data_IF_878426229288
#
_entry.id   IF_878426229288
#
_cell.length_a   1.000
_cell.length_b   1.000
_cell.length_c   1.000
_cell.angle_alpha   90.00
_cell.angle_beta   90.00
_cell.angle_gamma   90.00
#
_symmetry.space_group_name_H-M   'P 1'
#
loop_
_entity.id
_entity.type
_entity.pdbx_description
1 polymer ?
#
# COMPACT_ATOMS: atom_id res chain seq x y z
N UNK A 1 -27.10 4.07 -18.32
CA UNK A 1 -26.19 5.13 -17.32
C UNK A 1 -26.94 6.33 -16.77
N UNK A 2 -26.77 6.34 -15.51
CA UNK A 2 -27.64 7.27 -14.84
C UNK A 2 -26.67 8.67 -14.57
N UNK A 3 -27.02 9.47 -15.43
CA UNK A 3 -26.58 10.50 -15.10
C UNK A 3 -26.30 11.47 -14.43
N UNK A 4 -25.23 11.93 -13.74
CA UNK A 4 -25.21 12.43 -12.02
C UNK A 4 -25.27 14.67 -12.30
N UNK A 5 -25.99 14.67 -11.82
CA UNK A 5 -26.37 16.50 -12.49
C UNK A 5 -25.89 17.09 -10.86
N UNK A 6 -24.78 18.07 -11.70
CA UNK A 6 -24.13 19.07 -10.00
C UNK A 6 -24.77 20.30 -10.09
N UNK A 7 -25.76 21.10 -9.79
CA UNK A 7 -26.50 22.24 -10.02
C UNK A 7 -25.57 23.35 -9.22
N UNK A 8 -24.53 22.81 -8.54
CA UNK A 8 -23.31 24.08 -8.47
C UNK A 8 -22.58 24.33 -9.77
N UNK A 9 -22.39 25.12 -10.19
CA UNK A 9 -21.07 25.19 -11.46
C UNK A 9 -20.14 25.29 -10.83
N UNK A 10 -19.48 25.67 -9.96
CA UNK A 10 -18.08 25.44 -9.52
C UNK A 10 -18.07 24.20 -9.67
N UNK A 11 -18.61 23.41 -8.33
CA UNK A 11 -18.62 21.84 -8.63
C UNK A 11 -18.10 21.21 -9.99
N UNK A 12 -19.09 21.30 -10.32
CA UNK A 12 -19.27 20.95 -12.15
C UNK A 12 -18.11 20.80 -12.46
N UNK A 13 -17.92 22.18 -12.94
CA UNK A 13 -16.20 22.44 -13.70
C UNK A 13 -15.36 21.81 -12.30
N UNK A 14 -14.84 21.40 -11.18
CA UNK A 14 -14.58 20.80 -10.46
C UNK A 14 -14.22 19.63 -11.12
N UNK A 15 -15.47 18.40 -10.98
CA UNK A 15 -15.75 17.21 -11.44
C UNK A 15 -15.05 16.78 -12.55
N UNK A 16 -15.56 17.96 -13.53
CA UNK A 16 -14.84 18.16 -14.74
C UNK A 16 -13.71 17.71 -15.02
N UNK A 17 -12.73 18.97 -14.28
CA UNK A 17 -11.19 18.88 -14.03
C UNK A 17 -11.24 17.33 -14.01
N UNK A 18 -11.06 16.96 -12.79
CA UNK A 18 -10.74 15.95 -12.04
C UNK A 18 -11.16 14.94 -13.32
N UNK A 19 -12.68 14.50 -13.83
CA UNK A 19 -12.65 13.39 -14.78
C UNK A 19 -11.84 13.22 -16.25
N UNK A 20 -11.07 15.07 -16.25
CA UNK A 20 -10.37 14.86 -17.41
C UNK A 20 -9.00 14.24 -16.95
N UNK A 21 -8.58 14.45 -16.07
CA UNK A 21 -7.21 14.11 -15.57
C UNK A 21 -7.25 12.68 -15.41
N UNK A 22 -8.06 11.84 -15.10
CA UNK A 22 -8.36 10.94 -14.88
C UNK A 22 -9.11 9.59 -16.15
N UNK A 23 -9.06 10.27 -17.20
CA UNK A 23 -10.03 9.69 -18.66
C UNK A 23 -10.73 9.44 -18.35
N UNK A 24 -11.68 9.68 -17.32
CA UNK A 24 -12.86 9.11 -16.74
C UNK A 24 -14.17 10.13 -16.83
N UNK A 25 -15.74 9.31 -17.04
CA UNK A 25 -16.73 10.29 -17.10
C UNK A 25 -16.69 11.32 -15.63
N UNK A 26 -17.27 12.31 -15.53
CA UNK A 26 -17.87 12.99 -14.42
C UNK A 26 -18.45 12.17 -13.36
N UNK A 27 -19.59 11.44 -14.02
CA UNK A 27 -20.62 10.44 -12.60
C UNK A 27 -19.22 9.35 -11.87
N UNK A 28 -18.68 8.56 -12.33
CA UNK A 28 -17.11 7.73 -11.87
C UNK A 28 -16.13 8.72 -11.35
N UNK A 29 -16.02 10.02 -11.66
CA UNK A 29 -14.65 10.43 -10.65
C UNK A 29 -15.45 11.02 -9.75
N UNK A 30 -16.83 10.99 -9.59
CA UNK A 30 -17.62 12.11 -8.60
C UNK A 30 -17.40 10.28 -7.48
N UNK A 31 -18.33 9.04 -8.32
CA UNK A 31 -18.22 7.93 -7.59
C UNK A 31 -16.97 7.61 -6.95
N UNK A 32 -15.67 7.91 -7.90
CA UNK A 32 -14.28 7.16 -7.21
C UNK A 32 -14.29 8.01 -5.75
N UNK A 33 -14.10 9.39 -6.03
CA UNK A 33 -14.24 10.76 -5.02
C UNK A 33 -15.17 10.22 -3.51
N UNK A 34 -16.17 10.15 -3.84
CA UNK A 34 -17.27 9.56 -2.57
C UNK A 34 -16.55 8.25 -2.01
N UNK A 35 -16.23 7.06 -2.61
CA UNK A 35 -15.90 5.71 -2.43
C UNK A 35 -14.59 5.81 -1.58
N UNK A 36 -13.62 6.90 -2.06
CA UNK A 36 -12.32 6.57 -1.27
C UNK A 36 -12.68 7.93 -0.09
N UNK A 37 -13.43 8.67 0.41
CA UNK A 37 -13.90 9.12 1.23
C UNK A 37 -14.46 8.55 2.44
N UNK A 38 -15.68 7.82 1.59
CA UNK A 38 -16.15 7.07 2.68
C UNK A 38 -15.51 5.93 3.46
N UNK A 39 -14.73 5.32 2.37
CA UNK A 39 -13.37 4.54 3.21
C UNK A 39 -12.47 4.94 3.73
N UNK A 40 -11.65 6.27 3.92
CA UNK A 40 -11.21 6.75 4.28
C UNK A 40 -11.76 7.56 6.08
N UNK A 41 -12.75 7.92 5.60
CA UNK A 41 -13.02 9.27 6.85
C UNK A 41 -14.52 8.16 7.59
N UNK A 42 -15.18 7.29 6.94
CA UNK A 42 -16.70 6.58 7.29
C UNK A 42 -15.69 5.60 8.05
N UNK A 43 -15.06 4.23 7.49
CA UNK A 43 -14.45 2.77 7.69
C UNK A 43 -13.50 3.29 9.13
N UNK A 44 -13.01 4.97 9.45
CA UNK A 44 -12.51 5.33 9.95
C UNK A 44 -13.11 5.84 11.53
N UNK A 45 -13.33 4.80 12.24
CA UNK A 45 -13.14 4.99 13.63
C UNK A 45 -11.99 5.83 14.15
N UNK A 46 -11.40 6.82 14.96
CA UNK A 46 -10.67 7.67 14.90
C UNK A 46 -8.67 7.42 15.04
N UNK A 47 -8.84 7.08 13.80
CA UNK A 47 -7.44 7.74 13.27
C UNK A 47 -6.72 7.29 12.56
N UNK A 48 -7.24 8.73 11.71
CA UNK A 48 -6.67 9.18 10.45
C UNK A 48 -5.40 9.45 10.10
N UNK A 49 -4.84 8.86 9.19
CA UNK A 49 -3.60 8.64 8.47
C UNK A 49 -3.01 7.18 7.81
N UNK A 50 -4.05 6.46 7.10
CA UNK A 50 -4.14 4.98 6.60
C UNK A 50 -2.95 4.59 5.63
N UNK A 51 -2.09 4.97 5.06
CA UNK A 51 -1.50 4.37 4.21
C UNK A 51 0.03 4.25 4.59
N UNK A 52 0.80 5.52 5.27
CA UNK A 52 1.98 5.36 5.35
C UNK A 52 1.70 5.66 7.03
N UNK A 53 1.53 5.83 7.85
CA UNK A 53 1.20 5.37 9.28
C UNK A 53 0.82 4.12 10.02
N UNK A 54 0.30 3.33 8.85
CA UNK A 54 -0.19 1.97 9.06
C UNK A 54 1.17 0.64 8.94
N UNK A 55 1.77 1.25 7.93
CA UNK A 55 2.66 0.11 7.61
C UNK A 55 4.00 0.39 8.46
N UNK A 56 4.83 1.52 9.00
CA UNK A 56 5.52 1.87 9.99
C UNK A 56 5.31 1.68 11.19
N UNK A 57 4.08 1.32 11.75
CA UNK A 57 3.16 1.14 13.15
C UNK A 57 3.25 -0.14 12.74
N UNK A 58 3.08 -1.25 11.91
CA UNK A 58 3.11 -2.50 11.97
C UNK A 58 4.49 -3.20 11.91
N UNK A 59 5.40 -1.99 10.83
CA UNK A 59 6.57 -2.69 11.41
C UNK A 59 7.41 -2.71 12.81
N UNK A 60 6.63 -1.53 13.45
CA UNK A 60 7.12 -1.12 14.93
C UNK A 60 6.58 -2.23 15.96
N UNK A 61 5.12 -2.73 15.67
CA UNK A 61 4.51 -3.21 16.43
C UNK A 61 5.41 -5.06 16.09
N UNK A 62 5.82 -5.46 14.69
CA UNK A 62 6.35 -6.76 14.40
C UNK A 62 7.71 -6.85 15.08
N UNK A 63 8.19 -5.58 15.06
CA UNK A 63 9.43 -5.50 15.36
C UNK A 63 9.60 -5.53 17.24
N UNK A 64 8.57 -5.20 17.59
CA UNK A 64 8.37 -5.42 19.04
C UNK A 64 8.30 -6.76 19.78
N UNK A 65 7.23 -7.46 18.95
CA UNK A 65 6.65 -9.07 19.02
C UNK A 65 7.76 -10.05 18.57
N UNK A 66 8.95 -9.76 17.65
CA UNK A 66 9.91 -10.53 17.26
C UNK A 66 11.42 -9.27 17.34
N UNK A 67 11.77 -9.66 18.53
CA UNK A 67 13.13 -8.88 19.34
C UNK A 67 13.89 -9.29 18.01
N UNK A 68 14.85 -8.10 17.14
CA UNK A 68 15.96 -8.92 16.45
C UNK A 68 16.89 -9.99 17.45
N UNK A 69 17.73 -11.18 17.04
CA UNK A 69 18.69 -11.78 18.35
C UNK A 69 19.15 -10.93 18.29
N UNK A 70 20.25 -10.87 19.53
CA UNK A 70 21.68 -10.23 20.34
C UNK A 70 22.51 -10.11 19.12
N UNK A 71 22.97 -9.26 18.29
CA UNK A 71 23.98 -9.26 17.59
C UNK A 71 25.30 -9.39 18.04
N UNK A 72 25.74 -9.14 19.30
CA UNK A 72 26.90 -9.88 20.18
C UNK A 72 27.00 -11.05 20.30
N UNK A 73 25.70 -12.00 20.42
CA UNK A 73 25.92 -13.37 20.17
C UNK A 73 25.62 -13.99 18.71
N UNK A 74 25.37 -13.08 17.76
CA UNK A 74 25.74 -13.58 16.71
C UNK A 74 26.99 -13.67 15.52
N UNK A 75 27.94 -14.14 15.82
CA UNK A 75 28.84 -14.21 15.27
C UNK A 75 28.83 -14.40 13.79
N UNK A 76 28.41 -13.29 13.41
CA UNK A 76 28.01 -12.95 11.52
C UNK A 76 29.85 -12.77 11.25
N UNK A 77 29.92 -14.01 10.82
CA UNK A 77 31.38 -13.92 10.38
C UNK A 77 31.12 -13.67 8.87
N UNK A 78 32.21 -14.24 7.95
CA UNK A 78 32.54 -14.37 6.90
C UNK A 78 31.99 -15.47 5.61
N UNK A 79 31.87 -16.64 6.90
CA UNK A 79 31.31 -18.04 6.84
C UNK A 79 29.83 -18.16 6.67
N UNK A 80 29.38 -17.62 7.42
CA UNK A 80 27.94 -17.22 7.52
C UNK A 80 26.90 -16.44 6.12
N UNK A 81 28.10 -15.08 5.39
CA UNK A 81 27.80 -14.73 4.42
C UNK A 81 27.97 -15.96 3.16
N UNK A 82 29.19 -16.64 3.37
CA UNK A 82 29.01 -17.41 2.27
C UNK A 82 28.48 -18.93 2.19
N UNK A 83 27.54 -18.85 3.15
CA UNK A 83 26.72 -19.65 3.81
C UNK A 83 25.35 -19.65 3.08
N UNK A 84 25.04 -18.30 2.94
CA UNK A 84 23.66 -17.10 2.36
C UNK A 84 23.42 -17.24 0.89
N UNK A 85 25.21 -17.11 0.16
CA UNK A 85 25.49 -16.82 -1.12
C UNK A 85 25.85 -18.37 -1.53
N UNK A 86 25.92 -19.83 -1.06
CA UNK A 86 26.11 -21.13 -1.55
C UNK A 86 24.45 -20.87 -2.08
N UNK A 87 24.43 -20.90 -4.07
CA UNK A 87 23.58 -21.46 -3.68
C UNK A 87 23.79 -22.86 -3.92
N UNK A 88 23.04 -23.85 -3.53
CA UNK A 88 23.05 -24.76 -3.45
C UNK A 88 22.66 -25.75 -5.04
N UNK A 89 23.52 -25.88 -5.71
CA UNK A 89 23.79 -26.61 -6.86
C UNK A 89 21.99 -27.39 -6.93
N UNK A 90 20.88 -26.78 -7.47
CA UNK A 90 19.89 -27.21 -7.46
C UNK A 90 19.69 -27.94 -8.68
N UNK A 91 20.08 -29.31 -8.65
CA UNK A 91 20.03 -30.33 -9.57
C UNK A 91 18.83 -30.61 -9.94
N UNK A 92 19.07 -30.01 -11.05
CA UNK A 92 17.59 -29.74 -12.13
C UNK A 92 17.15 -30.87 -12.56
N UNK A 93 15.89 -31.25 -11.96
CA UNK A 93 15.36 -33.15 -12.11
C UNK A 93 14.85 -32.73 -13.33
N UNK A 94 15.40 -32.41 -14.49
CA UNK A 94 15.00 -32.09 -15.87
C UNK A 94 16.15 -31.97 -16.91
N UNK A 95 17.28 -32.07 -16.33
CA UNK A 95 18.56 -32.15 -16.94
C UNK A 95 18.93 -33.33 -17.96
N UNK A 96 18.33 -33.79 -19.05
CA UNK A 96 18.22 -34.92 -19.77
C UNK A 96 18.24 -36.38 -19.56
#
# INVERSE_FOLDING_TARGET
MASLFIKDPETAALAGKVAAQLGTTKTEAVRRGLTSLETAEISEAPNGGAVTVRTVDWLRQYRAQHPLPDREAMKIDKAFYDSLSDEEDVVDPWSE
#
